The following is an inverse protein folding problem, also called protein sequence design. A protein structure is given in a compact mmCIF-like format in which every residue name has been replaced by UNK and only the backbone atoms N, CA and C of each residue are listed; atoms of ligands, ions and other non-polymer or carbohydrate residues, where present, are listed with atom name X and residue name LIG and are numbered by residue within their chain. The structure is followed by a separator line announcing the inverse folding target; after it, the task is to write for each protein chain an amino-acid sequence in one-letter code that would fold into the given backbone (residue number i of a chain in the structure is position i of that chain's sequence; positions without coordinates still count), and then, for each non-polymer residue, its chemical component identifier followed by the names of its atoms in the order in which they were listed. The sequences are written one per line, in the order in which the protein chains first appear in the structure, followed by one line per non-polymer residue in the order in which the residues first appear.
data_IF_445606085711
#
_entry.id   IF_445606085711
#
_cell.length_a   1.000
_cell.length_b   1.000
_cell.length_c   1.000
_cell.angle_alpha   90.00
_cell.angle_beta   90.00
_cell.angle_gamma   90.00
#
_symmetry.space_group_name_H-M   'P 1'
#
loop_
_entity.id
_entity.type
_entity.pdbx_description
1 polymer ?
#
# COMPACT_ATOMS: atom_id res chain seq x y z
N UNK A 1 18.33 -42.57 -0.72
CA UNK A 1 18.16 -41.34 -0.73
C UNK A 1 16.60 -40.81 -1.01
N UNK A 2 16.03 -40.61 0.40
CA UNK A 2 15.92 -39.59 1.06
C UNK A 2 14.96 -38.22 0.56
N UNK A 3 13.86 -38.03 0.58
CA UNK A 3 13.23 -36.86 0.93
C UNK A 3 13.10 -36.08 -0.91
N UNK A 4 11.95 -36.27 -1.43
CA UNK A 4 11.44 -35.25 -1.39
C UNK A 4 10.85 -34.52 -0.94
N UNK A 5 11.10 -33.45 -0.45
CA UNK A 5 10.62 -32.45 0.71
C UNK A 5 8.68 -32.41 0.50
N UNK A 6 8.19 -32.85 1.09
CA UNK A 6 6.58 -33.38 2.10
C UNK A 6 6.27 -31.29 1.48
N UNK A 7 5.73 -30.87 0.18
CA UNK A 7 5.86 -29.41 -0.09
C UNK A 7 4.39 -28.88 1.52
N UNK A 8 4.80 -28.36 1.87
CA UNK A 8 4.08 -28.01 3.48
C UNK A 8 2.34 -27.74 2.80
N UNK A 9 1.80 -28.00 3.49
CA UNK A 9 0.21 -27.90 3.15
C UNK A 9 -0.22 -26.60 2.74
N UNK A 10 -0.42 -26.37 1.47
CA UNK A 10 -0.76 -24.96 1.04
C UNK A 10 -2.04 -24.19 2.60
N UNK A 11 -2.00 -23.30 2.63
CA UNK A 11 -1.99 -22.27 3.48
C UNK A 11 -3.58 -22.20 3.20
N UNK A 12 -4.65 -23.25 3.83
CA UNK A 12 -5.88 -22.70 2.87
C UNK A 12 -6.39 -21.65 3.65
N UNK A 13 -7.02 -20.73 3.25
CA UNK A 13 -7.66 -19.60 3.90
C UNK A 13 -9.03 -19.94 4.11
N UNK A 14 -9.51 -19.98 5.58
CA UNK A 14 -10.23 -20.54 6.05
C UNK A 14 -11.17 -19.49 6.23
N UNK A 15 -10.85 -18.35 5.63
CA UNK A 15 -12.29 -17.50 5.40
C UNK A 15 -12.64 -16.67 4.42
N UNK A 16 -13.70 -16.61 4.04
CA UNK A 16 -13.81 -16.02 2.50
C UNK A 16 -13.32 -14.55 2.34
N UNK A 17 -12.73 -14.06 1.53
CA UNK A 17 -12.11 -12.82 1.08
C UNK A 17 -13.03 -11.66 0.84
N UNK A 18 -13.94 -10.74 1.56
CA UNK A 18 -14.46 -9.63 1.85
C UNK A 18 -13.92 -8.80 1.38
N UNK A 19 -14.54 -7.50 0.57
CA UNK A 19 -14.48 -6.21 0.37
C UNK A 19 -14.33 -5.74 1.75
N UNK A 20 -13.15 -4.70 1.99
CA UNK A 20 -13.77 -4.25 3.75
C UNK A 20 -14.47 -2.72 3.34
N UNK A 21 -15.66 -3.18 4.33
CA UNK A 21 -16.17 -1.39 4.76
C UNK A 21 -15.10 -0.43 5.66
N UNK A 22 -14.07 0.04 4.64
CA UNK A 22 -12.90 0.84 5.09
C UNK A 22 -13.83 2.22 5.98
N UNK A 23 -14.92 2.23 5.96
CA UNK A 23 -14.87 3.80 6.47
C UNK A 23 -15.73 3.08 8.05
N UNK A 24 -16.66 2.28 8.45
CA UNK A 24 -16.87 1.56 9.44
C UNK A 24 -15.94 0.80 10.24
N UNK A 25 -14.91 0.31 9.52
CA UNK A 25 -13.74 -0.19 9.91
C UNK A 25 -12.80 0.77 10.54
N UNK A 26 -12.67 2.23 10.25
CA UNK A 26 -11.85 3.51 10.36
C UNK A 26 -12.67 4.07 11.86
N UNK A 27 -13.79 3.72 11.64
CA UNK A 27 -14.97 4.53 12.46
C UNK A 27 -14.45 3.54 14.34
N UNK A 28 -14.80 2.29 14.00
CA UNK A 28 -14.69 1.39 15.14
C UNK A 28 -13.76 1.71 15.83
N UNK A 29 -12.43 1.45 15.09
CA UNK A 29 -10.93 1.71 15.65
C UNK A 29 -10.63 3.32 15.99
N UNK A 30 -11.35 4.22 15.82
CA UNK A 30 -11.30 5.63 15.95
C UNK A 30 -10.16 6.13 15.07
N UNK A 31 -10.06 5.83 14.19
CA UNK A 31 -8.89 6.19 13.01
C UNK A 31 -9.36 7.27 12.01
N UNK A 32 -9.09 8.28 12.19
CA UNK A 32 -9.08 9.43 11.69
C UNK A 32 -8.05 10.73 10.50
N UNK A 33 -8.13 9.59 9.26
CA UNK A 33 -7.54 10.42 8.14
C UNK A 33 -8.59 10.84 7.01
N UNK A 34 -8.06 11.61 6.05
CA UNK A 34 -9.32 12.15 5.00
C UNK A 34 -9.51 11.55 3.75
N UNK A 35 -10.84 11.12 3.16
CA UNK A 35 -11.17 10.62 2.24
C UNK A 35 -10.60 11.20 1.02
N UNK A 36 -9.97 12.21 0.81
CA UNK A 36 -10.31 12.97 -0.52
C UNK A 36 -8.72 14.19 0.10
N UNK A 37 -7.88 14.53 -0.67
CA UNK A 37 -7.20 16.10 -0.75
C UNK A 37 -7.51 17.35 -1.50
N UNK A 38 -7.21 17.72 -0.80
CA UNK A 38 -7.42 19.37 -1.89
C UNK A 38 -5.95 19.94 -1.61
N UNK A 39 -5.60 19.41 -2.81
CA UNK A 39 -3.93 20.00 -2.94
C UNK A 39 -3.91 20.85 -4.53
N UNK A 40 -3.28 21.76 -4.33
CA UNK A 40 -2.70 23.41 -4.88
C UNK A 40 -2.57 22.26 -6.16
N UNK A 41 -2.67 22.31 -7.64
CA UNK A 41 -2.43 22.10 -8.89
C UNK A 41 -1.30 22.07 -8.87
N UNK A 42 -0.53 22.80 -8.50
CA UNK A 42 0.70 23.25 -8.96
C UNK A 42 1.57 22.70 -8.35
N UNK A 43 1.56 22.07 -7.06
CA UNK A 43 2.36 21.61 -5.78
C UNK A 43 2.35 20.16 -6.09
N UNK A 44 4.15 19.67 -6.44
CA UNK A 44 4.47 18.18 -6.29
C UNK A 44 3.55 17.75 -5.10
N UNK A 45 3.49 16.42 -5.67
CA UNK A 45 2.69 15.39 -4.44
C UNK A 45 3.65 15.14 -3.43
N UNK A 46 4.83 14.41 -3.64
CA UNK A 46 6.41 14.19 -3.00
C UNK A 46 6.98 15.34 -3.27
N UNK A 47 7.41 15.22 -1.80
CA UNK A 47 8.93 16.10 -2.19
C UNK A 47 10.32 14.86 -2.45
N UNK A 48 11.11 15.56 -2.69
CA UNK A 48 12.17 15.06 -3.88
C UNK A 48 13.05 13.18 -3.52
N UNK A 49 13.11 13.46 -2.28
CA UNK A 49 13.68 12.35 -1.31
C UNK A 49 12.46 11.33 -1.57
N UNK A 50 11.41 11.48 -1.25
CA UNK A 50 10.10 10.79 -1.98
C UNK A 50 10.07 10.11 -3.30
N UNK A 51 9.87 11.18 -4.24
CA UNK A 51 10.06 10.80 -5.18
C UNK A 51 11.50 10.30 -5.97
N UNK A 52 12.25 9.78 -5.14
CA UNK A 52 13.35 9.17 -5.46
C UNK A 52 13.02 7.65 -5.08
N UNK A 53 12.27 7.49 -4.08
CA UNK A 53 11.70 6.21 -3.18
C UNK A 53 10.97 5.50 -4.15
N UNK A 54 10.43 5.96 -4.69
CA UNK A 54 8.87 5.75 -5.60
C UNK A 54 9.31 5.39 -6.84
N UNK A 55 10.21 6.19 -7.44
CA UNK A 55 10.92 5.96 -8.77
C UNK A 55 12.15 4.63 -8.21
N UNK A 56 12.08 4.28 -7.43
CA UNK A 56 13.33 2.76 -7.44
C UNK A 56 12.71 1.69 -7.91
N UNK A 57 13.36 0.81 -8.42
CA UNK A 57 12.99 -0.33 -9.11
C UNK A 57 13.89 -1.49 -8.65
N UNK A 58 14.54 -1.22 -7.29
CA UNK A 58 15.32 -2.39 -6.72
C UNK A 58 14.26 -3.26 -6.19
N UNK A 59 14.58 -4.95 -6.13
CA UNK A 59 13.48 -5.55 -5.61
C UNK A 59 13.59 -6.06 -4.02
N UNK A 60 14.62 -5.00 -3.56
CA UNK A 60 14.46 -4.98 -1.90
C UNK A 60 14.86 -3.46 -2.11
N UNK A 61 14.39 -2.65 -1.31
CA UNK A 61 14.42 -1.55 -0.92
C UNK A 61 14.70 -1.49 0.91
N UNK A 62 15.25 -0.72 1.19
CA UNK A 62 15.58 -0.78 2.90
C UNK A 62 15.99 0.86 3.11
N UNK A 63 15.31 1.60 3.78
CA UNK A 63 15.64 3.29 4.62
C UNK A 63 15.14 3.07 5.81
N UNK A 64 16.81 3.82 6.35
CA UNK A 64 16.81 4.38 7.56
C UNK A 64 15.63 5.85 7.71
N UNK A 65 15.03 5.77 8.36
CA UNK A 65 14.13 6.75 7.99
C UNK A 65 13.94 7.64 9.66
N UNK A 66 13.84 9.06 9.46
CA UNK A 66 13.20 9.68 10.80
C UNK A 66 11.16 9.74 10.72
N UNK A 67 11.11 9.69 11.79
CA UNK A 67 9.55 10.21 12.00
C UNK A 67 9.16 11.72 11.32
N UNK A 68 7.99 11.43 10.78
CA UNK A 68 7.03 12.93 10.18
C UNK A 68 7.88 12.73 9.14
N UNK A 69 8.73 12.45 7.93
CA UNK A 69 9.08 12.30 6.74
C UNK A 69 8.32 11.48 5.63
N UNK A 70 7.05 11.03 5.61
CA UNK A 70 6.61 10.59 5.16
C UNK A 70 6.72 9.45 3.84
N UNK A 71 7.78 8.74 4.45
CA UNK A 71 8.18 7.72 3.31
C UNK A 71 7.08 7.01 2.86
N UNK A 72 6.06 6.76 4.37
CA UNK A 72 5.30 5.25 3.83
C UNK A 72 3.75 6.30 3.03
N UNK A 73 3.87 6.98 2.40
CA UNK A 73 2.99 8.17 1.77
C UNK A 73 3.58 7.98 0.65
N UNK A 74 5.05 8.08 0.11
CA UNK A 74 5.08 7.44 -1.13
C UNK A 74 5.58 6.41 -1.74
N UNK A 75 5.38 5.09 -0.67
CA UNK A 75 4.97 3.88 -0.44
C UNK A 75 3.59 3.21 -1.24
N UNK A 76 2.60 4.11 -0.53
CA UNK A 76 1.54 3.71 -0.63
C UNK A 76 1.02 4.11 -2.13
N UNK A 77 1.93 5.63 -2.69
CA UNK A 77 1.57 5.55 -4.19
C UNK A 77 2.07 4.43 -4.90
N UNK A 78 3.44 4.52 -4.73
CA UNK A 78 4.09 2.74 -5.57
C UNK A 78 3.23 2.13 -5.38
N UNK A 79 2.66 1.44 -4.86
CA UNK A 79 2.23 0.72 -4.48
C UNK A 79 1.04 -0.17 -5.06
N UNK A 80 -0.16 1.41 -5.06
CA UNK A 80 -1.00 1.26 -5.97
C UNK A 80 -0.75 1.62 -7.64
N UNK A 81 0.33 1.64 -8.15
CA UNK A 81 0.43 1.57 -9.25
C UNK A 81 0.84 0.19 -9.39
N UNK A 82 1.86 -0.52 -8.71
CA UNK A 82 2.04 -1.87 -8.91
C UNK A 82 0.99 -2.80 -8.60
N UNK A 83 -0.06 -2.47 -7.87
CA UNK A 83 -1.41 -3.47 -7.81
C UNK A 83 -2.07 -3.03 -8.89
N UNK A 84 -2.08 -2.07 -9.74
CA UNK A 84 -3.58 -1.55 -11.02
C UNK A 84 -2.24 -2.24 -12.36
N UNK A 85 -1.39 -2.52 -11.71
CA UNK A 85 -0.07 -2.73 -13.63
C UNK A 85 -1.19 -4.45 -13.78
N UNK A 86 -0.68 -4.48 -14.91
CA UNK A 86 -1.77 -5.73 -15.83
C UNK A 86 -0.59 -7.15 -15.18
N UNK A 87 -0.66 -8.67 -14.40
CA UNK A 87 0.08 -9.08 -14.26
C UNK A 87 1.10 -9.49 -15.65
N UNK A 88 1.01 -9.52 -16.90
CA UNK A 88 2.02 -9.44 -17.75
C UNK A 88 2.84 -8.09 -17.86
N UNK A 89 2.40 -7.20 -17.31
CA UNK A 89 3.68 -5.92 -17.22
C UNK A 89 4.03 -5.71 -15.69
N UNK A 90 4.56 -6.93 -14.74
CA UNK A 90 4.89 -6.59 -13.66
C UNK A 90 3.60 -6.78 -12.35
N UNK A 91 2.72 -6.61 -12.80
CA UNK A 91 1.58 -6.07 -11.43
C UNK A 91 1.44 -7.43 -10.75
N UNK A 92 1.25 -6.96 -9.14
CA UNK A 92 1.39 -8.13 -8.11
C UNK A 92 0.10 -7.24 -7.20
N UNK A 93 0.17 -8.50 -6.29
CA UNK A 93 -0.79 -8.42 -4.87
C UNK A 93 0.46 -7.36 -4.18
N UNK A 94 0.12 -6.37 -3.20
CA UNK A 94 0.95 -5.64 -2.44
C UNK A 94 0.07 -6.41 -0.74
N UNK A 95 1.10 -6.28 0.17
CA UNK A 95 0.54 -6.45 1.36
C UNK A 95 1.51 -5.47 2.27
N UNK A 96 0.41 -4.60 3.33
CA UNK A 96 1.55 -4.14 4.05
C UNK A 96 0.82 -4.78 5.86
N UNK A 97 1.61 -4.78 6.01
CA UNK A 97 2.37 -5.39 7.42
C UNK A 97 2.67 -4.29 8.67
N UNK A 98 1.99 -4.12 9.48
CA UNK A 98 1.75 -2.98 10.76
C UNK A 98 1.69 -3.75 11.97
N UNK A 99 2.47 -3.35 13.17
CA UNK A 99 2.07 -3.99 14.44
C UNK A 99 0.39 -4.21 14.72
N UNK A 100 -0.25 -2.76 14.29
CA UNK A 100 -1.54 -2.56 14.65
C UNK A 100 -2.52 -1.96 13.52
N UNK A 101 -3.91 -3.12 14.03
CA UNK A 101 -4.97 -2.92 12.92
C UNK A 101 -5.47 -0.98 12.55
N UNK A 102 -5.13 -0.54 13.21
CA UNK A 102 -5.29 0.85 13.59
C UNK A 102 -4.16 1.38 12.09
N UNK A 103 -3.23 1.15 12.04
CA UNK A 103 -1.49 1.54 10.84
C UNK A 103 -1.91 0.99 9.96
N UNK A 104 -2.88 -0.24 9.78
CA UNK A 104 -3.14 -0.84 8.36
C UNK A 104 -4.14 -0.19 7.84
N UNK A 105 -5.58 0.45 8.84
CA UNK A 105 -6.21 1.33 8.18
C UNK A 105 -6.08 2.52 7.72
N UNK A 106 -4.68 3.80 8.36
CA UNK A 106 -4.20 4.39 8.10
C UNK A 106 -4.10 4.21 6.12
N UNK A 107 -3.20 3.15 6.44
CA UNK A 107 -2.23 2.60 5.25
C UNK A 107 -3.04 2.47 4.17
N UNK A 108 -3.95 1.73 4.12
CA UNK A 108 -5.31 1.00 3.13
C UNK A 108 -5.66 2.60 2.66
N UNK A 109 -5.88 3.48 3.72
CA UNK A 109 -6.63 4.62 3.23
C UNK A 109 -5.74 5.60 2.52
N UNK A 110 -4.57 5.92 2.80
CA UNK A 110 -3.56 6.64 2.01
C UNK A 110 -3.51 5.84 0.38
N UNK A 111 -3.57 4.46 0.51
CA UNK A 111 -3.52 3.66 -0.85
C UNK A 111 -5.18 4.27 -1.65
N UNK A 112 -6.04 4.24 -0.98
CA UNK A 112 -7.32 4.16 -1.83
C UNK A 112 -7.21 6.22 -2.12
N UNK A 113 -6.70 7.03 -1.29
CA UNK A 113 -6.50 8.52 -1.83
C UNK A 113 -5.78 8.21 -3.17
N UNK A 114 -4.61 7.74 -3.55
CA UNK A 114 -3.80 7.89 -4.33
C UNK A 114 -4.50 6.60 -5.75
N UNK A 115 -5.19 5.92 -5.20
CA UNK A 115 -6.17 5.09 -6.33
C UNK A 115 -7.22 5.80 -6.76
N UNK A 116 -7.93 6.17 -6.45
CA UNK A 116 -8.78 7.70 -6.67
C UNK A 116 -8.18 8.44 -7.73
N UNK A 117 -7.09 9.17 -7.55
CA UNK A 117 -6.21 10.32 -7.76
C UNK A 117 -5.57 9.66 -9.15
N UNK A 118 -5.07 8.69 -9.48
CA UNK A 118 -4.44 7.67 -10.21
C UNK A 118 -5.34 7.26 -11.30
N UNK A 119 -6.66 6.78 -10.92
CA UNK A 119 -8.03 6.81 -12.26
C UNK A 119 -8.39 7.73 -12.50
N UNK A 120 -8.44 8.87 -11.98
CA UNK A 120 -8.99 10.09 -13.03
C UNK A 120 -7.79 10.53 -14.18
N UNK A 121 -6.68 10.02 -13.96
CA UNK A 121 -5.58 9.80 -14.80
C UNK A 121 -5.48 8.98 -15.87
N UNK A 122 -6.06 7.71 -15.67
CA UNK A 122 -5.75 6.61 -16.80
C UNK A 122 -7.13 6.60 -17.80
#
# INVERSE_FOLDING_TARGET
MNNAEELSPLLTNTVSTRKIDLAGEKALLGVDVPDSLDLPGDMPVFLDYQARWFEDESEVCIAEKSRRTGLTWAEAGRNVITAAKPKRRGGRNVFYVGSKQEMALEYISACALFSRAFNQLA
#
